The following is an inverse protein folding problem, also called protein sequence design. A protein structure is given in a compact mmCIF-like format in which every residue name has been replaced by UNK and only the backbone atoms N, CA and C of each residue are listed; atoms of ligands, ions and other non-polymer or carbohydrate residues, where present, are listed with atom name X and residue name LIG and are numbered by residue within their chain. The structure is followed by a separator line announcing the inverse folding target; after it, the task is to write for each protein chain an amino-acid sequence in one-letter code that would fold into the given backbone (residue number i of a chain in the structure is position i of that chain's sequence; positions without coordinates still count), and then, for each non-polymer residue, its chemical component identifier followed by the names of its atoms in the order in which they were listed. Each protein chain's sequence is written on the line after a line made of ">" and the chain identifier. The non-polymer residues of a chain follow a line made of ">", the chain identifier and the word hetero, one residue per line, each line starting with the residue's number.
data_IF_781386922412
#
_entry.id   IF_781386922412
#
_cell.length_a   1.000
_cell.length_b   1.000
_cell.length_c   1.000
_cell.angle_alpha   90.00
_cell.angle_beta   90.00
_cell.angle_gamma   90.00
#
_symmetry.space_group_name_H-M   'P 1'
#
loop_
_entity.id
_entity.type
_entity.pdbx_description
1 polymer ?
#
# COMPACT_ATOMS: atom_id res chain seq x y z
N UNK A 1 -4.29 -16.93 -1.43
CA UNK A 1 -2.86 -17.23 -2.48
C UNK A 1 -2.68 -18.56 -2.46
N UNK A 2 -2.50 -19.11 -1.77
CA UNK A 2 -1.68 -20.17 -1.60
C UNK A 2 -2.32 -21.58 -2.96
N UNK A 3 -3.43 -21.47 -2.68
CA UNK A 3 -4.47 -22.16 -4.13
C UNK A 3 -4.02 -21.28 -5.34
N UNK A 4 -3.85 -19.87 -5.54
CA UNK A 4 -3.41 -19.28 -6.71
C UNK A 4 -1.82 -20.06 -7.34
N UNK A 5 -1.19 -19.57 -6.16
CA UNK A 5 0.10 -19.91 -6.38
C UNK A 5 0.70 -21.03 -7.00
N UNK A 6 -0.71 -22.43 -6.35
CA UNK A 6 -0.16 -24.45 -7.18
C UNK A 6 -0.65 -23.87 -8.00
N UNK A 7 -1.80 -23.47 -8.39
CA UNK A 7 -2.51 -23.74 -9.89
C UNK A 7 -1.73 -23.21 -10.68
N UNK A 8 -1.18 -21.49 -10.74
CA UNK A 8 0.11 -21.34 -11.82
C UNK A 8 1.24 -21.95 -11.62
N UNK A 9 1.25 -22.63 -10.49
CA UNK A 9 2.73 -23.22 -11.02
C UNK A 9 2.17 -24.76 -12.06
N UNK A 10 1.40 -25.34 -11.26
CA UNK A 10 0.56 -26.86 -12.48
C UNK A 10 0.34 -26.43 -13.18
N UNK A 11 0.36 -24.91 -14.23
CA UNK A 11 0.32 -24.65 -15.20
C UNK A 11 1.67 -24.43 -15.92
N UNK A 12 2.18 -24.65 -15.46
CA UNK A 12 4.18 -24.53 -15.57
C UNK A 12 4.73 -23.18 -15.86
N UNK A 13 3.66 -22.06 -15.31
CA UNK A 13 4.85 -20.25 -14.82
C UNK A 13 6.20 -20.75 -14.76
N UNK A 14 7.00 -19.98 -15.30
CA UNK A 14 8.16 -20.26 -15.01
C UNK A 14 9.00 -19.45 -13.60
N UNK A 15 8.25 -18.54 -13.31
CA UNK A 15 8.42 -17.67 -12.38
C UNK A 15 7.44 -17.08 -11.37
N UNK A 16 7.26 -17.52 -10.36
CA UNK A 16 5.97 -16.98 -9.37
C UNK A 16 6.61 -16.38 -8.61
N UNK A 17 6.13 -15.16 -8.08
CA UNK A 17 6.67 -14.36 -6.59
C UNK A 17 5.27 -13.52 -6.37
N UNK A 18 5.05 -13.60 -4.77
CA UNK A 18 4.19 -13.00 -3.88
C UNK A 18 4.46 -12.13 -3.29
N UNK A 19 3.80 -10.69 -3.28
CA UNK A 19 4.22 -9.61 -3.05
C UNK A 19 3.22 -9.30 -2.19
N UNK A 20 3.34 -9.13 -0.31
CA UNK A 20 2.61 -8.52 0.98
C UNK A 20 3.40 -7.18 1.56
N UNK A 21 2.23 -6.72 2.07
CA UNK A 21 2.26 -6.04 3.57
C UNK A 21 2.84 -6.52 4.79
N UNK A 22 3.08 -7.87 4.59
CA UNK A 22 2.66 -8.78 5.81
C UNK A 22 3.25 -10.38 5.73
N UNK A 23 4.58 -10.45 4.94
CA UNK A 23 5.34 -11.49 4.60
C UNK A 23 5.74 -12.61 5.50
N UNK A 24 5.76 -12.66 6.78
CA UNK A 24 5.90 -12.87 8.35
C UNK A 24 4.58 -14.09 8.23
N UNK A 25 3.12 -13.84 7.11
CA UNK A 25 2.34 -14.50 7.74
C UNK A 25 2.76 -16.12 6.50
N UNK A 26 3.43 -15.58 5.60
CA UNK A 26 3.76 -17.34 4.74
C UNK A 26 5.23 -17.91 5.50
N UNK A 27 4.93 -17.99 6.88
CA UNK A 27 5.94 -18.91 7.78
C UNK A 27 5.58 -19.89 7.77
N UNK A 28 6.62 -21.65 8.00
CA UNK A 28 6.47 -22.34 7.74
C UNK A 28 5.00 -23.51 7.82
N UNK A 29 3.86 -22.62 8.29
CA UNK A 29 2.64 -23.53 8.45
C UNK A 29 1.70 -23.22 6.94
N UNK A 30 2.82 -22.09 6.67
CA UNK A 30 2.01 -22.08 4.77
C UNK A 30 2.68 -22.39 3.62
N UNK A 31 2.09 -23.57 3.27
CA UNK A 31 2.52 -24.83 2.08
C UNK A 31 2.59 -23.97 0.83
N UNK A 32 3.93 -23.23 0.23
CA UNK A 32 3.41 -22.97 -0.83
C UNK A 32 4.33 -23.73 -2.13
N UNK A 33 4.10 -23.87 -3.10
CA UNK A 33 4.68 -24.58 -4.03
C UNK A 33 6.55 -24.35 -4.42
N UNK A 34 7.08 -25.37 -4.72
CA UNK A 34 8.86 -25.00 -5.11
C UNK A 34 8.49 -24.05 -6.03
N UNK A 35 9.78 -23.06 -5.60
CA UNK A 35 10.32 -22.26 -6.52
C UNK A 35 9.34 -20.50 -6.25
N UNK A 36 8.35 -20.85 -5.20
CA UNK A 36 7.19 -19.50 -4.86
C UNK A 36 7.97 -18.90 -4.16
N UNK A 37 8.63 -17.36 -4.12
CA UNK A 37 9.20 -16.67 -3.15
C UNK A 37 8.49 -15.48 -2.93
N UNK A 38 8.65 -14.83 -1.29
CA UNK A 38 7.36 -14.18 -0.79
C UNK A 38 8.11 -12.56 -0.38
N UNK A 39 7.99 -11.52 -0.55
CA UNK A 39 8.83 -10.79 -0.56
C UNK A 39 7.71 -9.20 0.05
N UNK A 40 8.26 -8.06 0.40
CA UNK A 40 7.63 -7.21 1.12
C UNK A 40 7.38 -6.47 -0.03
N UNK A 41 6.17 -6.05 0.12
CA UNK A 41 5.62 -4.96 -1.19
C UNK A 41 6.86 -3.82 -1.47
N UNK A 42 7.84 -3.33 -0.86
CA UNK A 42 8.40 -2.30 -1.18
C UNK A 42 9.22 -2.89 -1.81
N UNK A 43 9.52 -4.07 -2.61
CA UNK A 43 10.18 -4.20 -3.63
C UNK A 43 9.25 -4.79 -4.74
N UNK A 44 8.39 -3.97 -4.56
CA UNK A 44 7.20 -4.53 -6.02
C UNK A 44 8.38 -3.98 -7.29
N UNK A 45 8.39 -2.75 -7.30
CA UNK A 45 9.38 -2.54 -8.10
C UNK A 45 10.28 -3.01 -9.01
N UNK A 46 11.75 -3.72 -7.95
CA UNK A 46 12.75 -4.58 -8.16
C UNK A 46 11.86 -5.44 -9.14
N UNK A 47 11.03 -6.35 -8.57
CA UNK A 47 10.81 -7.66 -8.96
C UNK A 47 9.82 -7.66 -10.10
N UNK A 48 9.20 -6.28 -10.27
CA UNK A 48 8.70 -6.12 -11.52
C UNK A 48 9.80 -6.06 -12.60
N UNK A 49 11.00 -5.31 -12.21
CA UNK A 49 11.90 -5.37 -13.43
C UNK A 49 12.49 -6.57 -13.26
N UNK A 50 13.17 -7.63 -12.33
CA UNK A 50 13.60 -9.01 -12.42
C UNK A 50 12.55 -9.84 -13.39
N UNK A 51 11.40 -9.47 -13.21
CA UNK A 51 10.36 -10.48 -13.85
C UNK A 51 10.01 -10.08 -15.34
N UNK A 52 10.41 -9.15 -15.99
CA UNK A 52 10.59 -9.00 -17.08
C UNK A 52 11.79 -9.64 -18.06
N UNK A 53 13.01 -9.77 -16.94
CA UNK A 53 13.66 -10.50 -17.94
C UNK A 53 13.48 -11.89 -17.72
N UNK A 54 12.57 -12.65 -16.71
CA UNK A 54 12.42 -14.16 -16.77
C UNK A 54 12.09 -14.80 -18.37
N UNK A 55 12.84 -15.81 -18.98
CA UNK A 55 11.69 -16.39 -20.20
C UNK A 55 10.99 -17.30 -19.86
N UNK A 56 9.87 -16.58 -20.75
CA UNK A 56 8.72 -18.06 -20.56
C UNK A 56 8.05 -16.93 -19.22
N UNK A 57 6.64 -17.66 -19.00
CA UNK A 57 5.81 -16.60 -17.85
C UNK A 57 6.12 -16.39 -16.54
N UNK A 58 5.97 -15.36 -16.51
CA UNK A 58 6.10 -14.92 -15.01
C UNK A 58 4.70 -14.24 -14.33
N UNK A 59 4.75 -14.77 -13.19
CA UNK A 59 3.04 -14.52 -12.32
C UNK A 59 3.53 -13.34 -11.22
N UNK A 60 3.54 -12.58 -11.02
CA UNK A 60 2.92 -11.75 -9.63
C UNK A 60 1.85 -12.08 -9.21
N UNK A 61 1.74 -12.14 -7.47
CA UNK A 61 0.58 -12.30 -6.70
C UNK A 61 0.67 -11.57 -5.76
N UNK A 62 0.10 -10.38 -6.35
CA UNK A 62 -0.46 -9.53 -5.22
C UNK A 62 -1.27 -9.62 -4.14
N UNK A 63 -0.75 -9.48 -2.73
CA UNK A 63 -1.56 -10.19 -1.70
C UNK A 63 -1.29 -9.07 -0.52
N UNK A 64 -2.72 -8.37 -1.03
CA UNK A 64 -3.25 -7.35 -0.18
C UNK A 64 -4.95 -6.51 -0.16
N UNK A 65 -4.91 -6.53 1.03
CA UNK A 65 -6.71 -5.98 1.11
C UNK A 65 -6.65 -4.95 0.36
N UNK A 66 -7.48 -4.72 -0.51
CA UNK A 66 -7.40 -3.23 -1.18
C UNK A 66 -7.92 -2.21 -0.07
N UNK A 67 -8.20 -1.13 -0.23
CA UNK A 67 -8.44 0.37 0.23
C UNK A 67 -9.73 0.41 0.68
N UNK A 68 -10.47 -0.27 -0.48
CA UNK A 68 -11.99 -0.20 -0.30
C UNK A 68 -12.69 -1.35 0.98
N UNK A 69 -11.96 -2.15 0.40
CA UNK A 69 -11.84 -3.54 1.64
C UNK A 69 -11.55 -3.46 3.05
N UNK A 70 -10.40 -3.00 3.27
CA UNK A 70 -9.96 -2.50 4.41
C UNK A 70 -11.01 -1.52 5.29
N UNK A 71 -11.58 -0.29 4.19
CA UNK A 71 -12.16 0.80 4.96
C UNK A 71 -14.07 0.03 5.51
N UNK A 72 -14.05 -1.06 4.13
CA UNK A 72 -15.46 -1.44 4.45
C UNK A 72 -15.27 -2.33 5.97
N UNK A 73 -14.12 -3.21 6.03
CA UNK A 73 -13.86 -4.00 7.41
C UNK A 73 -13.66 -3.72 8.92
N UNK A 74 -12.82 -2.45 8.32
CA UNK A 74 -12.92 -0.92 9.67
C UNK A 74 -14.38 -0.67 10.58
N UNK A 75 -15.27 -0.26 9.41
CA UNK A 75 -16.64 0.25 9.48
C UNK A 75 -17.65 -0.84 10.28
N UNK A 76 -16.97 -2.23 9.85
CA UNK A 76 -17.67 -3.60 10.51
C UNK A 76 -17.40 -3.82 11.60
N UNK A 77 -16.10 -3.38 12.02
CA UNK A 77 -15.17 -3.71 13.21
C UNK A 77 -14.25 -4.77 12.96
N UNK A 78 -14.59 -5.91 12.05
CA UNK A 78 -14.18 -6.67 11.56
C UNK A 78 -12.76 -6.59 11.19
N UNK A 79 -11.79 -5.12 11.37
CA UNK A 79 -10.71 -4.85 11.32
C UNK A 79 -10.16 -4.08 11.80
N UNK A 80 -8.80 -4.36 12.30
CA UNK A 80 -8.12 -3.16 13.29
C UNK A 80 -8.17 -1.11 12.50
N UNK A 81 -9.02 -0.55 13.33
CA UNK A 81 -8.73 0.62 13.03
C UNK A 81 -7.52 1.28 13.35
N UNK A 82 -6.28 1.50 12.75
CA UNK A 82 -5.41 2.24 13.47
C UNK A 82 -5.72 3.63 14.01
N UNK A 83 -5.77 4.06 14.90
CA UNK A 83 -6.13 5.05 16.28
C UNK A 83 -4.82 6.30 15.84
N UNK A 84 -4.50 6.25 14.62
CA UNK A 84 -3.17 7.37 14.19
C UNK A 84 -4.07 7.97 12.96
N UNK A 85 -3.68 9.11 12.51
CA UNK A 85 -4.07 9.96 11.19
C UNK A 85 -2.54 10.85 10.71
N UNK A 86 -2.74 10.29 9.34
CA UNK A 86 -1.99 11.78 8.93
C UNK A 86 -2.22 12.79 8.11
N UNK A 87 -1.70 13.78 8.13
CA UNK A 87 -2.28 15.20 7.56
C UNK A 87 -1.15 15.88 7.00
N UNK A 88 -1.74 16.82 6.04
CA UNK A 88 -0.56 17.60 5.83
C UNK A 88 -0.97 18.70 5.91
N UNK A 89 0.04 19.73 6.42
CA UNK A 89 0.37 21.33 6.73
C UNK A 89 0.30 21.80 5.32
N UNK A 90 -0.89 22.85 4.85
CA UNK A 90 -0.57 23.13 3.32
C UNK A 90 -0.19 24.74 3.45
N UNK A 91 0.20 25.25 4.51
CA UNK A 91 0.92 26.69 5.21
C UNK A 91 2.57 25.93 5.02
N UNK A 92 3.02 24.56 5.08
CA UNK A 92 4.11 24.33 4.80
C UNK A 92 4.65 23.16 3.88
N UNK A 93 3.63 23.07 2.62
CA UNK A 93 3.80 21.92 2.02
C UNK A 93 4.02 22.89 0.58
N UNK A 94 5.26 22.12 -0.12
CA UNK A 94 6.10 22.76 -1.47
C UNK A 94 5.69 22.11 -2.54
N UNK A 95 4.25 21.39 -2.33
CA UNK A 95 3.70 20.79 -3.64
C UNK A 95 4.89 20.17 -4.32
N UNK A 96 5.60 19.38 -3.49
CA UNK A 96 7.14 18.39 -4.32
C UNK A 96 7.02 17.51 -5.23
N UNK A 97 5.83 16.74 -4.32
CA UNK A 97 5.15 15.35 -4.71
C UNK A 97 5.80 13.79 -4.46
N UNK A 98 7.02 14.12 -3.45
CA UNK A 98 6.93 13.21 -3.00
C UNK A 98 6.09 11.81 -1.79
N UNK A 99 5.68 12.89 -1.22
CA UNK A 99 4.36 11.86 -0.78
C UNK A 99 3.76 11.04 -1.61
N UNK A 100 3.08 11.33 -3.06
CA UNK A 100 2.88 10.72 -3.63
C UNK A 100 3.55 9.84 -4.73
N UNK A 101 5.04 10.28 -4.58
CA UNK A 101 5.61 8.80 -5.29
C UNK A 101 6.12 8.28 -4.01
N UNK A 102 6.15 8.05 -3.14
CA UNK A 102 6.17 6.77 -2.16
C UNK A 102 5.56 6.21 -1.77
N UNK A 103 4.09 6.94 -2.15
CA UNK A 103 2.67 5.98 -1.33
C UNK A 103 1.85 5.62 -2.68
N UNK A 104 2.29 6.02 -3.66
CA UNK A 104 1.77 5.83 -4.97
C UNK A 104 -0.31 5.94 -4.83
N UNK A 105 -0.63 6.95 -3.66
CA UNK A 105 -1.80 6.83 -2.87
C UNK A 105 -2.96 7.65 -3.66
N UNK A 106 -4.06 7.21 -3.99
CA UNK A 106 -5.11 8.16 -4.86
C UNK A 106 -5.53 9.17 -3.77
N UNK A 107 -5.37 8.90 -1.99
CA UNK A 107 -5.42 9.66 -1.27
C UNK A 107 -4.86 10.91 -1.17
N UNK A 108 -3.26 11.24 -1.54
CA UNK A 108 -3.12 12.32 -1.57
C UNK A 108 -3.94 13.43 -2.78
N UNK A 109 -4.38 13.84 -2.35
CA UNK A 109 -4.63 14.74 -3.31
C UNK A 109 -4.21 16.13 -3.30
N UNK A 110 -4.59 17.35 -4.67
CA UNK A 110 -4.19 18.40 -4.60
C UNK A 110 -5.12 19.22 -3.88
N UNK A 111 -4.81 20.21 -3.02
CA UNK A 111 -5.24 21.41 -2.68
C UNK A 111 -4.59 22.92 -3.40
N UNK A 112 -5.91 23.16 -3.90
CA UNK A 112 -5.10 24.17 -4.22
C UNK A 112 -5.31 25.76 -3.31
N UNK A 113 -4.48 26.63 -3.29
CA UNK A 113 -4.15 27.78 -2.11
C UNK A 113 -3.51 29.20 -2.88
N UNK A 114 -3.71 30.30 -1.80
CA UNK A 114 -3.08 31.45 -2.67
C UNK A 114 -1.76 30.97 -3.06
N UNK A 115 -0.99 30.00 -2.19
CA UNK A 115 0.45 29.94 -2.54
C UNK A 115 0.61 28.85 -3.55
N UNK A 116 -0.03 28.37 -4.55
CA UNK A 116 -0.22 27.39 -5.48
C UNK A 116 -1.16 25.88 -4.66
N UNK A 117 -0.65 24.97 -5.88
CA UNK A 117 -0.90 23.79 -5.47
C UNK A 117 -0.43 23.25 -4.43
N UNK A 118 -0.46 22.85 -3.39
CA UNK A 118 -0.93 21.93 -2.41
C UNK A 118 -0.77 20.66 -2.28
N UNK A 119 -0.93 19.66 -0.91
CA UNK A 119 -1.37 18.13 -1.06
C UNK A 119 -2.06 18.31 0.18
N UNK A 120 -3.22 18.05 0.36
CA UNK A 120 -3.79 17.50 1.24
C UNK A 120 -4.02 15.61 1.52
N UNK A 121 -4.59 15.11 2.82
CA UNK A 121 -4.44 13.28 2.98
C UNK A 121 -6.27 13.67 2.95
N UNK A 122 -6.86 13.21 2.14
CA UNK A 122 -8.71 12.75 1.74
C UNK A 122 -8.47 11.76 3.42
N UNK A 123 -9.15 12.10 4.44
CA UNK A 123 -9.72 11.07 5.69
C UNK A 123 -10.54 10.28 5.18
N UNK A 124 -11.73 10.07 4.26
CA UNK A 124 -12.83 9.51 3.74
C UNK A 124 -12.17 8.21 2.79
N UNK A 125 -11.31 8.82 2.16
CA UNK A 125 -10.41 7.78 0.97
C UNK A 125 -9.18 7.15 1.81
N UNK A 126 -8.58 7.18 2.85
CA UNK A 126 -7.15 6.86 3.38
C UNK A 126 -7.27 5.45 3.39
N UNK A 127 -6.33 4.92 3.51
CA UNK A 127 -5.90 3.34 3.71
C UNK A 127 -5.27 3.00 5.06
N UNK A 128 -5.01 4.20 5.51
CA UNK A 128 -3.97 4.02 7.05
C UNK A 128 -3.15 3.00 7.14
N UNK A 129 -2.15 3.08 5.75
CA UNK A 129 -1.10 2.50 5.62
C UNK A 129 0.33 3.00 5.59
N UNK A 130 0.19 4.79 5.84
CA UNK A 130 1.14 5.23 6.61
C UNK A 130 2.05 5.81 5.28
N UNK A 131 2.27 4.79 4.02
CA UNK A 131 3.29 4.78 2.97
C UNK A 131 3.85 6.29 2.67
N UNK A 132 2.86 7.21 2.69
CA UNK A 132 3.38 8.51 2.30
C UNK A 132 4.09 9.28 3.41
N UNK A 133 4.08 8.66 4.77
CA UNK A 133 5.09 9.35 5.89
C UNK A 133 6.43 8.96 5.60
N UNK A 134 6.83 7.77 4.37
CA UNK A 134 8.05 7.44 4.43
C UNK A 134 8.84 8.43 3.88
N UNK A 135 8.05 9.80 2.98
CA UNK A 135 8.66 10.42 2.16
C UNK A 135 9.25 11.73 3.65
N UNK A 136 10.26 12.69 2.91
CA UNK A 136 11.19 13.21 3.33
C UNK A 136 10.74 14.76 3.12
N UNK A 137 9.71 14.96 4.48
CA UNK A 137 8.58 16.04 3.86
C UNK A 137 7.83 16.75 5.03
N UNK A 138 8.31 17.84 5.53
CA UNK A 138 8.47 18.93 6.81
C UNK A 138 7.11 19.17 6.94
N UNK A 139 6.27 18.81 5.95
CA UNK A 139 4.29 19.21 6.03
C UNK A 139 3.67 17.96 6.87
N UNK A 140 4.35 16.83 7.15
CA UNK A 140 2.99 15.66 7.74
C UNK A 140 3.03 16.15 8.95
N UNK A 141 1.86 15.97 9.32
CA UNK A 141 1.03 15.94 10.74
C UNK A 141 0.59 14.67 11.26
N UNK A 142 0.99 14.33 12.30
CA UNK A 142 0.53 12.72 12.47
C UNK A 142 -0.38 12.54 13.84
N UNK A 143 -1.26 12.09 14.16
CA UNK A 143 -2.60 12.26 15.36
C UNK A 143 -2.85 11.61 15.77
N UNK A 144 -2.65 11.24 17.18
CA UNK A 144 -2.99 10.01 17.60
C UNK A 144 -4.01 10.16 18.30
N UNK A 145 -5.43 9.27 18.51
CA UNK A 145 -6.56 8.96 18.95
C UNK A 145 -7.52 10.04 18.27
N UNK A 146 -7.13 10.76 16.95
CA UNK A 146 -7.88 11.98 16.43
C UNK A 146 -9.11 11.19 15.74
N UNK A 147 -10.31 11.71 15.98
CA UNK A 147 -11.18 11.68 15.29
C UNK A 147 -11.33 12.82 14.30
N UNK A 148 -12.50 12.62 12.84
CA UNK A 148 -12.81 13.63 11.67
C UNK A 148 -13.78 14.28 12.47
N UNK A 149 -14.31 15.40 12.72
CA UNK A 149 -15.25 15.86 12.64
C UNK A 149 -16.38 15.59 11.22
N UNK A 150 -17.54 14.81 11.67
CA UNK A 150 -18.47 14.60 10.74
C UNK A 150 -18.88 15.71 10.00
N UNK A 151 -19.02 15.46 8.52
CA UNK A 151 -19.38 16.70 7.67
C UNK A 151 -21.12 16.72 8.09
N UNK A 152 -21.11 18.00 8.07
CA UNK A 152 -22.57 18.34 8.61
C UNK A 152 -23.46 18.06 7.28
#
# INVERSE_FOLDING_TARGET
>A
VPQIAAQVHAEGTSRIVIVTDEPEKYNAAIKLPEGVTVHHRDRLDAIQRELREVQGTSVLIYDQTCATEKRRRRKRGTMVDPARRAFINDAVCEGCGDCSVKSNCLSVEPLETELGTKRKINQSSCNKDFSCVNGFCPSFVTAEGAQVRKPE
#
